data_IF_057528530989
#
_entry.id   IF_057528530989
#
_cell.length_a   1.000
_cell.length_b   1.000
_cell.length_c   1.000
_cell.angle_alpha   90.00
_cell.angle_beta   90.00
_cell.angle_gamma   90.00
#
_symmetry.space_group_name_H-M   'P 1'
#
loop_
_entity.id
_entity.type
_entity.pdbx_description
1 polymer ?
#
# COMPACT_ATOMS: atom_id res chain seq x y z
N UNK A 1 65.06 37.67 44.77
CA UNK A 1 64.57 36.63 43.12
C UNK A 1 64.77 37.19 42.39
N UNK A 2 65.72 37.98 41.73
CA UNK A 2 66.58 36.91 40.91
C UNK A 2 65.81 36.77 39.85
N UNK A 3 65.83 37.66 38.57
CA UNK A 3 66.60 37.90 37.38
C UNK A 3 66.30 36.97 35.83
N UNK A 4 65.68 37.57 34.93
CA UNK A 4 65.91 38.05 33.78
C UNK A 4 66.91 36.56 33.29
N UNK A 5 66.25 36.44 31.81
CA UNK A 5 67.08 37.19 30.75
C UNK A 5 67.54 35.22 29.66
N UNK A 6 67.76 35.68 28.21
CA UNK A 6 68.44 34.83 27.22
C UNK A 6 67.84 33.56 26.91
N UNK A 7 66.87 32.93 25.85
CA UNK A 7 67.62 33.53 24.63
C UNK A 7 68.07 32.60 23.82
N UNK A 8 67.46 32.48 22.55
CA UNK A 8 68.15 31.81 20.90
C UNK A 8 68.51 30.47 21.38
N UNK A 9 67.26 30.05 20.54
CA UNK A 9 67.72 28.46 19.25
C UNK A 9 68.56 27.73 19.36
N UNK A 10 68.44 26.54 19.81
CA UNK A 10 68.93 25.32 19.13
C UNK A 10 68.31 24.40 18.84
N UNK A 11 67.80 23.99 17.27
CA UNK A 11 67.66 22.92 16.69
C UNK A 11 67.48 22.03 17.44
N UNK A 12 66.67 21.13 17.71
CA UNK A 12 66.50 19.62 17.44
C UNK A 12 64.97 19.37 17.03
N UNK A 13 65.50 19.07 15.59
CA UNK A 13 64.89 18.37 14.89
C UNK A 13 64.07 17.59 14.96
N UNK A 14 62.61 17.47 15.24
CA UNK A 14 61.92 16.60 15.69
C UNK A 14 61.36 15.91 14.36
N UNK A 15 61.66 14.71 14.03
CA UNK A 15 61.38 14.39 13.09
C UNK A 15 59.59 14.46 12.80
N UNK A 16 60.01 15.06 11.68
CA UNK A 16 58.00 14.67 11.05
C UNK A 16 57.76 13.41 10.91
N UNK A 17 58.96 12.15 10.83
CA UNK A 17 58.30 10.66 10.64
C UNK A 17 57.57 10.22 11.16
N UNK A 18 58.09 10.73 12.88
CA UNK A 18 57.02 9.33 13.89
C UNK A 18 55.24 9.98 14.09
N UNK A 19 54.95 11.11 13.59
CA UNK A 19 53.72 11.59 14.33
C UNK A 19 52.85 11.91 13.02
N UNK A 20 53.16 10.92 11.75
CA UNK A 20 52.18 10.77 10.75
C UNK A 20 51.97 9.06 10.73
N UNK A 21 52.09 8.15 11.93
CA UNK A 21 51.87 6.98 11.72
C UNK A 21 50.62 6.11 12.25
N UNK A 22 49.47 7.47 12.14
CA UNK A 22 48.14 7.13 12.40
C UNK A 22 47.17 8.14 11.45
N UNK A 23 47.31 7.59 9.83
CA UNK A 23 46.15 7.69 8.95
C UNK A 23 46.87 7.84 7.56
N UNK A 24 45.82 6.79 6.86
CA UNK A 24 46.06 7.16 4.83
C UNK A 24 47.12 6.02 4.89
N UNK A 25 47.34 5.40 5.02
CA UNK A 25 47.87 4.27 3.62
C UNK A 25 47.12 2.92 3.53
N UNK A 26 45.51 2.97 3.33
CA UNK A 26 44.75 1.59 2.91
C UNK A 26 44.72 2.13 1.67
N UNK A 27 45.14 2.44 0.81
CA UNK A 27 46.02 2.11 -0.95
C UNK A 27 45.70 0.65 -0.86
N UNK A 28 44.71 -0.12 -0.59
CA UNK A 28 45.52 -1.13 -0.86
C UNK A 28 44.92 -1.57 -2.52
N UNK A 29 46.44 -1.91 -3.19
CA UNK A 29 46.70 -2.01 -4.32
C UNK A 29 45.86 -2.98 -5.03
N UNK A 30 44.24 -2.56 -5.61
CA UNK A 30 43.51 -3.68 -5.96
C UNK A 30 44.54 -4.54 -7.24
N UNK A 31 44.86 -5.34 -6.65
CA UNK A 31 45.25 -6.46 -7.47
C UNK A 31 44.06 -6.84 -8.94
N UNK A 32 44.66 -6.41 -10.12
CA UNK A 32 44.03 -5.95 -11.37
C UNK A 32 43.40 -7.64 -11.34
N UNK A 33 42.10 -7.79 -11.24
CA UNK A 33 41.31 -8.65 -11.80
C UNK A 33 41.40 -8.75 -13.06
N UNK A 34 42.29 -9.83 -13.07
CA UNK A 34 42.69 -10.56 -14.53
C UNK A 34 42.35 -10.70 -16.04
N UNK A 35 42.58 -10.18 -16.99
CA UNK A 35 41.38 -10.10 -17.94
C UNK A 35 40.58 -11.57 -17.96
N UNK A 36 41.50 -12.68 -17.83
CA UNK A 36 40.61 -13.98 -17.84
C UNK A 36 39.52 -14.21 -16.75
N UNK A 37 39.72 -13.40 -15.07
CA UNK A 37 38.94 -13.65 -14.60
C UNK A 37 37.42 -12.94 -14.83
N UNK A 38 37.74 -11.28 -15.58
CA UNK A 38 36.50 -11.04 -15.73
C UNK A 38 36.00 -11.46 -16.88
N UNK A 39 36.49 -12.28 -17.78
CA UNK A 39 36.11 -12.98 -19.16
C UNK A 39 35.10 -14.08 -18.46
N UNK A 40 35.94 -14.93 -17.37
CA UNK A 40 34.62 -16.01 -16.41
C UNK A 40 33.76 -15.98 -15.47
N UNK A 41 33.95 -14.42 -15.10
CA UNK A 41 32.51 -13.92 -14.45
C UNK A 41 31.55 -13.59 -15.45
N UNK A 42 31.63 -13.03 -16.93
CA UNK A 42 31.21 -12.92 -18.06
C UNK A 42 30.55 -14.00 -18.66
N UNK A 43 31.47 -14.98 -18.23
CA UNK A 43 31.32 -16.12 -18.97
C UNK A 43 30.20 -17.39 -17.93
N UNK A 44 30.31 -17.26 -16.98
CA UNK A 44 29.23 -17.96 -15.56
C UNK A 44 28.07 -16.79 -15.62
N UNK A 45 27.70 -15.73 -15.87
CA UNK A 45 26.51 -14.96 -15.85
C UNK A 45 25.84 -14.87 -17.16
N UNK A 46 26.87 -15.45 -18.33
CA UNK A 46 25.74 -16.06 -19.32
C UNK A 46 25.36 -16.87 -19.69
N UNK A 47 26.22 -18.15 -18.84
CA UNK A 47 25.36 -19.67 -18.34
C UNK A 47 24.37 -19.53 -17.36
N UNK A 48 24.23 -18.80 -16.27
CA UNK A 48 23.39 -18.38 -15.60
C UNK A 48 22.38 -17.85 -15.63
N UNK A 49 22.51 -17.06 -16.71
CA UNK A 49 21.35 -16.05 -17.52
C UNK A 49 20.55 -16.90 -18.50
N UNK A 50 21.04 -18.01 -18.86
CA UNK A 50 20.38 -18.75 -20.65
C UNK A 50 19.58 -19.66 -19.61
N UNK A 51 20.36 -19.85 -18.15
CA UNK A 51 19.58 -20.97 -16.92
C UNK A 51 17.92 -20.75 -16.92
N UNK A 52 18.41 -19.33 -16.38
CA UNK A 52 17.21 -18.39 -15.65
C UNK A 52 16.26 -17.99 -16.63
N UNK A 53 16.50 -17.94 -17.95
CA UNK A 53 15.40 -17.45 -19.42
C UNK A 53 14.93 -18.68 -19.13
N UNK A 54 15.25 -19.93 -19.28
CA UNK A 54 14.62 -21.20 -19.47
C UNK A 54 13.21 -21.94 -18.96
N UNK A 55 13.93 -21.26 -17.45
CA UNK A 55 12.99 -21.74 -16.28
C UNK A 55 11.46 -20.98 -16.53
N UNK A 56 11.70 -19.65 -16.82
CA UNK A 56 10.41 -18.98 -16.75
C UNK A 56 9.68 -19.07 -17.80
N UNK A 57 9.92 -19.14 -18.96
CA UNK A 57 9.61 -19.48 -20.08
C UNK A 57 8.80 -21.06 -20.37
N UNK A 58 9.47 -21.91 -19.92
CA UNK A 58 8.84 -23.24 -19.49
C UNK A 58 7.59 -23.46 -18.58
N UNK A 59 7.76 -22.87 -17.83
CA UNK A 59 6.70 -22.65 -16.32
C UNK A 59 5.76 -21.95 -17.02
N UNK A 60 6.35 -20.27 -17.89
CA UNK A 60 4.66 -20.04 -18.08
C UNK A 60 4.49 -20.95 -19.11
N UNK A 61 4.89 -21.44 -20.46
CA UNK A 61 4.55 -22.67 -21.27
C UNK A 61 3.64 -23.49 -20.74
N UNK A 62 4.12 -24.24 -19.55
CA UNK A 62 3.20 -25.12 -19.16
C UNK A 62 2.12 -24.62 -18.01
N UNK A 63 2.16 -23.34 -17.60
CA UNK A 63 0.84 -22.68 -16.78
C UNK A 63 0.20 -22.49 -18.07
N UNK A 64 0.03 -21.91 -19.07
CA UNK A 64 -0.38 -21.77 -20.67
C UNK A 64 -1.29 -22.95 -21.10
N UNK A 65 0.02 -24.06 -21.05
CA UNK A 65 -0.86 -24.87 -21.30
C UNK A 65 -2.23 -26.40 -20.55
N UNK A 66 -1.16 -25.38 -18.95
CA UNK A 66 -2.30 -26.34 -18.13
C UNK A 66 -3.39 -25.57 -17.84
N UNK A 67 -3.37 -24.41 -18.40
CA UNK A 67 -4.84 -23.19 -18.09
C UNK A 67 -5.52 -23.98 -19.22
N UNK A 68 -5.18 -24.25 -20.24
CA UNK A 68 -6.32 -24.91 -21.44
C UNK A 68 -6.79 -26.12 -21.45
N UNK A 69 -5.78 -26.52 -20.74
CA UNK A 69 -5.74 -28.47 -21.10
C UNK A 69 -6.84 -28.95 -19.56
N UNK A 70 -6.84 -27.87 -18.17
CA UNK A 70 -7.53 -28.09 -16.86
C UNK A 70 -8.87 -27.10 -17.66
N UNK A 71 -10.30 -27.84 -18.19
CA UNK A 71 -11.07 -26.95 -17.93
C UNK A 71 -11.63 -26.24 -16.52
N UNK A 72 -11.42 -25.03 -16.72
CA UNK A 72 -12.17 -24.27 -15.61
C UNK A 72 -13.28 -25.54 -15.53
N UNK A 73 -13.08 -25.50 -13.84
CA UNK A 73 -14.56 -26.14 -13.11
C UNK A 73 -15.38 -24.82 -13.09
N UNK A 74 -16.88 -25.13 -13.95
CA UNK A 74 -17.49 -23.98 -13.81
C UNK A 74 -17.90 -23.76 -12.47
N UNK A 75 -17.49 -22.26 -11.92
CA UNK A 75 -17.59 -21.71 -10.44
C UNK A 75 -18.96 -22.91 -9.79
N UNK A 76 -18.65 -23.09 -8.98
CA UNK A 76 -19.42 -24.28 -8.65
C UNK A 76 -20.46 -23.65 -7.96
N UNK A 77 -21.87 -24.09 -8.36
CA UNK A 77 -23.36 -22.40 -7.41
C UNK A 77 -22.98 -22.74 -6.54
N UNK A 78 -22.32 -21.85 -5.52
CA UNK A 78 -22.32 -21.63 -4.46
C UNK A 78 -23.55 -22.62 -3.68
N UNK A 79 -23.66 -23.66 -2.78
CA UNK A 79 -25.04 -24.68 -2.21
C UNK A 79 -25.70 -23.31 -1.95
N UNK A 80 -26.81 -22.93 -2.46
CA UNK A 80 -27.95 -21.93 -2.35
C UNK A 80 -28.14 -22.59 -0.91
N UNK A 81 -27.75 -21.73 0.20
CA UNK A 81 -28.56 -21.96 1.41
C UNK A 81 -29.84 -22.79 1.69
N UNK A 82 -30.76 -23.45 2.14
CA UNK A 82 -31.67 -23.47 2.10
C UNK A 82 -32.68 -22.96 2.94
N UNK A 83 -32.33 -21.78 2.60
CA UNK A 83 -33.58 -20.28 2.61
C UNK A 83 -34.70 -20.57 2.03
N UNK A 84 -35.77 -21.79 1.92
CA UNK A 84 -36.82 -21.71 0.77
C UNK A 84 -37.62 -20.11 1.03
N UNK A 85 -37.01 -19.44 0.45
CA UNK A 85 -37.61 -17.84 -0.08
C UNK A 85 -39.34 -18.57 0.03
N UNK A 86 -40.31 -18.10 0.11
CA UNK A 86 -41.42 -18.36 -0.08
C UNK A 86 -41.42 -17.66 -1.29
N UNK A 87 -41.82 -18.02 -2.58
CA UNK A 87 -42.38 -17.99 -3.47
C UNK A 87 -43.19 -16.44 -3.81
N UNK A 88 -43.51 -15.98 -3.32
CA UNK A 88 -44.31 -14.96 -2.54
C UNK A 88 -43.69 -13.75 -1.69
N UNK A 89 -42.83 -14.21 -1.00
CA UNK A 89 -42.33 -13.05 -0.58
C UNK A 89 -41.82 -11.75 -1.28
N UNK A 90 -42.75 -10.58 -1.85
CA UNK A 90 -42.98 -9.58 -2.34
C UNK A 90 -41.59 -8.79 -1.29
N UNK A 91 -40.81 -8.27 -1.65
CA UNK A 91 -40.32 -7.28 -1.05
C UNK A 91 -41.00 -6.01 -1.27
N UNK A 92 -41.70 -5.57 -0.27
CA UNK A 92 -42.10 -4.16 0.03
C UNK A 92 -41.41 -3.11 -1.31
N UNK A 93 -41.85 -3.41 -2.59
CA UNK A 93 -41.44 -2.34 -3.07
C UNK A 93 -42.32 -1.23 -2.84
N UNK A 94 -41.98 -0.09 -2.09
CA UNK A 94 -42.73 0.79 -1.52
C UNK A 94 -43.81 1.33 -2.54
N UNK A 95 -44.96 0.90 -2.24
CA UNK A 95 -46.64 0.59 -3.37
C UNK A 95 -46.06 2.37 -4.21
N UNK A 96 -45.93 1.91 -5.58
CA UNK A 96 -46.10 3.09 -6.48
C UNK A 96 -46.78 4.30 -6.03
N UNK A 97 -46.03 5.04 -4.83
CA UNK A 97 -46.75 6.56 -4.71
C UNK A 97 -46.79 7.38 -6.27
N UNK A 98 -47.83 7.30 -6.85
CA UNK A 98 -48.20 7.80 -7.82
C UNK A 98 -47.93 9.75 -7.83
N UNK A 99 -47.37 10.03 -7.35
CA UNK A 99 -46.63 10.96 -6.62
C UNK A 99 -45.66 11.70 -7.62
N UNK A 100 -45.10 12.19 -8.80
CA UNK A 100 -43.89 12.24 -9.43
C UNK A 100 -42.94 12.06 -8.29
N UNK A 101 -42.25 10.97 -8.59
CA UNK A 101 -40.92 10.70 -7.50
C UNK A 101 -39.97 11.34 -7.68
N UNK A 102 -39.41 12.47 -7.83
CA UNK A 102 -38.45 13.32 -7.65
C UNK A 102 -37.30 12.57 -6.73
N UNK A 103 -36.75 11.79 -7.11
CA UNK A 103 -35.37 11.14 -6.18
C UNK A 103 -34.69 12.33 -6.70
N UNK A 104 -33.82 12.63 -5.24
CA UNK A 104 -32.88 13.86 -4.94
C UNK A 104 -31.93 13.77 -6.12
N UNK A 105 -31.86 12.88 -6.91
CA UNK A 105 -30.38 12.19 -7.85
C UNK A 105 -31.07 11.93 -9.03
N UNK A 106 -31.63 12.15 -9.25
CA UNK A 106 -32.64 11.60 -11.03
C UNK A 106 -31.87 11.43 -12.04
N UNK A 107 -30.31 12.17 -12.10
CA UNK A 107 -29.57 11.52 -13.21
C UNK A 107 -27.95 10.32 -12.94
N UNK A 108 -28.68 9.58 -11.85
CA UNK A 108 -27.54 9.07 -11.52
C UNK A 108 -28.47 7.42 -11.96
N UNK A 109 -27.18 7.02 -12.56
CA UNK A 109 -26.89 5.63 -13.31
C UNK A 109 -26.39 4.97 -12.96
N UNK A 110 -25.09 5.19 -12.73
CA UNK A 110 -23.93 4.50 -11.81
C UNK A 110 -24.11 4.65 -10.17
N UNK A 111 -23.45 3.20 -9.72
CA UNK A 111 -23.63 3.45 -8.19
C UNK A 111 -21.77 2.55 -7.81
N UNK A 112 -21.29 3.96 -6.84
CA UNK A 112 -20.01 3.79 -6.38
C UNK A 112 -20.09 3.48 -4.79
N UNK A 113 -20.21 1.82 -4.49
CA UNK A 113 -19.77 1.99 -3.52
C UNK A 113 -18.13 1.06 -2.87
N UNK A 114 -18.57 2.15 -1.27
CA UNK A 114 -17.16 1.57 -0.61
C UNK A 114 -17.43 1.43 0.96
N UNK A 115 -16.52 -0.07 0.39
CA UNK A 115 -17.44 -0.92 1.76
C UNK A 115 -15.98 -1.23 2.83
N UNK A 116 -16.64 -0.51 3.77
CA UNK A 116 -15.74 -0.72 5.25
C UNK A 116 -15.22 -2.07 6.02
N UNK A 117 -14.27 -1.85 6.06
CA UNK A 117 -14.00 -3.04 6.59
C UNK A 117 -13.39 -2.97 8.00
N UNK A 118 -13.03 -1.76 8.51
CA UNK A 118 -12.41 -1.01 10.08
C UNK A 118 -13.37 0.11 10.45
N UNK A 119 -13.17 0.30 11.25
CA UNK A 119 -13.39 1.18 12.34
C UNK A 119 -12.90 2.45 12.50
N UNK A 120 -12.78 3.33 12.43
CA UNK A 120 -11.52 4.55 12.96
C UNK A 120 -11.61 4.79 13.93
N UNK A 121 -10.54 5.05 15.55
CA UNK A 121 -10.76 5.39 16.33
C UNK A 121 -9.63 6.18 16.45
N UNK A 122 -8.83 6.34 16.00
CA UNK A 122 -8.17 7.76 16.18
C UNK A 122 -8.88 9.57 16.26
N UNK A 123 -8.75 9.98 17.04
CA UNK A 123 -9.07 11.58 16.90
C UNK A 123 -8.84 12.77 16.27
N UNK A 124 -7.28 12.13 15.54
CA UNK A 124 -6.61 12.96 14.19
C UNK A 124 -6.58 12.04 13.24
N UNK A 125 -7.40 13.02 12.28
CA UNK A 125 -7.66 12.56 10.42
C UNK A 125 -6.49 13.33 9.77
N UNK A 126 -5.21 13.50 10.34
CA UNK A 126 -3.92 13.74 9.47
C UNK A 126 -3.92 12.15 8.20
N UNK A 127 -3.57 12.99 7.57
CA UNK A 127 -3.01 11.94 6.62
C UNK A 127 -1.92 11.09 6.86
N UNK A 128 -1.26 11.20 8.23
CA UNK A 128 0.25 10.48 8.34
C UNK A 128 -0.58 9.96 9.67
N UNK A 129 -1.48 10.04 10.18
CA UNK A 129 -1.85 9.36 11.41
C UNK A 129 -3.21 8.29 10.94
N UNK A 130 -4.08 8.74 10.09
CA UNK A 130 -4.98 8.08 9.29
C UNK A 130 -4.04 6.71 8.49
N UNK A 131 -3.27 6.70 8.30
CA UNK A 131 -2.54 5.64 7.73
C UNK A 131 -1.78 4.50 8.71
N UNK A 132 -1.45 4.85 9.70
CA UNK A 132 -1.23 3.94 10.99
C UNK A 132 -2.66 2.91 11.54
N UNK A 133 -2.03 1.28 11.45
CA UNK A 133 -3.04 0.55 12.21
C UNK A 133 -3.56 1.03 13.71
N UNK A 134 -2.53 1.87 14.44
CA UNK A 134 -3.22 1.99 15.63
C UNK A 134 -4.55 3.28 15.39
N UNK A 135 -4.95 3.89 14.30
CA UNK A 135 -5.87 4.70 14.30
C UNK A 135 -6.92 4.00 13.76
N UNK A 136 -7.24 2.69 13.76
CA UNK A 136 -8.11 2.18 13.44
C UNK A 136 -8.05 0.82 14.13
N UNK A 137 -9.80 0.33 14.74
CA UNK A 137 -9.87 -0.77 15.25
C UNK A 137 -10.13 -1.76 14.35
N UNK A 138 -9.14 -2.77 14.58
CA UNK A 138 -8.54 -4.04 13.94
C UNK A 138 -8.92 -4.97 14.32
N UNK A 139 -9.23 -6.07 13.96
CA UNK A 139 -9.43 -7.66 14.43
C UNK A 139 -8.31 -8.16 14.18
N UNK A 140 -7.61 -9.58 15.16
CA UNK A 140 -6.71 -9.57 15.12
C UNK A 140 -6.11 -10.40 13.59
N UNK A 141 -6.60 -11.13 12.54
CA UNK A 141 -6.60 -11.25 11.17
C UNK A 141 -6.59 -10.13 10.36
N UNK A 142 -6.80 -8.78 10.46
CA UNK A 142 -6.17 -7.58 9.99
C UNK A 142 -4.75 -6.83 10.17
N UNK A 143 -4.36 -7.03 11.46
CA UNK A 143 -3.28 -6.24 11.85
C UNK A 143 -2.10 -6.92 11.02
N UNK A 144 -2.20 -6.38 9.90
CA UNK A 144 -0.93 -6.74 9.00
C UNK A 144 -0.31 -5.48 8.65
N UNK A 145 0.68 -5.03 8.15
CA UNK A 145 1.20 -3.99 8.54
C UNK A 145 0.87 -3.57 6.94
N UNK A 146 0.71 -2.09 6.94
CA UNK A 146 0.41 -1.21 5.90
C UNK A 146 -1.38 -1.51 5.69
N UNK A 147 -2.39 -2.41 6.30
CA UNK A 147 -3.57 -2.36 5.94
C UNK A 147 -4.56 -1.31 6.62
N UNK A 148 -3.77 -0.51 7.26
CA UNK A 148 -4.49 0.59 7.46
C UNK A 148 -4.36 1.99 5.97
N UNK A 149 -2.76 1.90 5.49
CA UNK A 149 -3.53 2.38 4.08
C UNK A 149 -4.00 1.81 3.53
N UNK A 150 -4.15 0.81 3.01
CA UNK A 150 -5.06 -0.07 2.19
C UNK A 150 -6.86 0.58 2.66
N UNK A 151 -7.37 0.50 3.86
CA UNK A 151 -8.48 1.34 3.82
C UNK A 151 -8.33 2.50 3.56
N UNK A 152 -7.52 3.75 3.81
CA UNK A 152 -7.33 5.04 3.30
C UNK A 152 -7.54 4.90 1.70
N UNK A 153 -6.47 3.74 1.14
CA UNK A 153 -6.78 4.45 -0.38
C UNK A 153 -8.31 3.60 -1.06
N UNK A 154 -8.46 2.66 -0.59
CA UNK A 154 -10.24 2.23 -0.77
C UNK A 154 -11.21 3.22 -1.32
N UNK A 155 -10.97 4.17 0.54
CA UNK A 155 -11.76 5.18 0.51
C UNK A 155 -11.07 6.33 -0.37
N UNK A 156 -9.93 6.39 -1.00
CA UNK A 156 -9.75 7.64 -2.10
C UNK A 156 -10.36 7.35 -3.03
N UNK A 157 -10.16 6.25 -3.20
CA UNK A 157 -10.20 5.44 -4.69
C UNK A 157 -11.62 5.37 -5.04
N UNK A 158 -12.24 5.03 -4.38
CA UNK A 158 -14.06 5.44 -4.36
C UNK A 158 -14.73 6.65 -4.49
N UNK A 159 -13.71 8.28 -4.25
CA UNK A 159 -13.84 9.01 -3.59
C UNK A 159 -13.71 9.46 -6.03
N UNK A 160 -12.71 9.29 -5.67
CA UNK A 160 -12.25 9.82 -7.07
C UNK A 160 -12.88 8.75 -8.35
N UNK A 161 -13.54 7.47 -8.21
CA UNK A 161 -14.47 7.19 -9.48
C UNK A 161 -15.36 7.68 -9.26
N UNK A 162 -15.98 8.26 -8.30
CA UNK A 162 -17.45 8.52 -8.12
C UNK A 162 -17.32 9.94 -8.62
N UNK A 163 -16.26 11.08 -8.50
CA UNK A 163 -16.00 12.01 -8.77
C UNK A 163 -15.67 12.56 -10.12
N UNK A 164 -15.52 11.38 -11.17
CA UNK A 164 -14.79 10.70 -12.66
C UNK A 164 -16.00 10.60 -13.15
N UNK A 165 -17.68 10.43 -12.69
CA UNK A 165 -18.55 10.15 -13.35
C UNK A 165 -19.41 10.92 -12.68
N UNK A 166 -20.14 11.94 -13.16
CA UNK A 166 -21.10 12.68 -12.99
C UNK A 166 -22.60 11.77 -12.74
N UNK A 167 -22.72 11.03 -13.45
CA UNK A 167 -23.83 9.78 -13.11
C UNK A 167 -23.68 9.48 -11.62
N UNK A 168 -22.30 9.03 -11.67
CA UNK A 168 -22.22 7.89 -10.08
C UNK A 168 -23.19 8.70 -9.01
N UNK A 169 -23.30 8.29 -8.20
CA UNK A 169 -23.68 7.89 -6.57
C UNK A 169 -22.82 7.42 -5.69
N UNK A 170 -21.55 8.14 -4.87
CA UNK A 170 -20.81 7.73 -3.60
C UNK A 170 -21.55 7.09 -2.43
N UNK A 171 -21.46 5.77 -2.22
CA UNK A 171 -21.90 5.24 -0.98
C UNK A 171 -20.66 4.82 -0.46
N UNK A 172 -20.83 4.93 1.01
CA UNK A 172 -19.46 4.47 2.11
C UNK A 172 -20.54 3.33 2.96
N UNK A 173 -20.47 2.20 2.75
CA UNK A 173 -21.34 0.96 3.22
C UNK A 173 -20.34 0.73 4.60
N UNK A 174 -21.14 0.42 5.22
CA UNK A 174 -20.68 -0.71 6.34
C UNK A 174 -21.18 -0.01 7.91
N UNK A 175 -21.96 -0.90 8.83
CA UNK A 175 -22.69 -0.38 10.05
C UNK A 175 -21.96 -0.80 11.15
N UNK A 176 -22.38 -0.40 12.60
CA UNK A 176 -21.76 -0.74 13.59
C UNK A 176 -21.97 -2.15 13.97
N UNK A 177 -21.02 -3.13 13.48
CA UNK A 177 -21.26 -4.68 13.95
C UNK A 177 -20.27 -4.73 15.00
N UNK A 178 -19.85 -4.16 15.83
CA UNK A 178 -19.09 -4.27 17.27
C UNK A 178 -18.95 -3.23 18.11
N UNK A 179 -19.22 -3.84 19.48
CA UNK A 179 -19.28 -3.01 20.65
C UNK A 179 -18.44 -2.32 20.96
N UNK A 180 -17.08 -2.84 20.77
CA UNK A 180 -15.29 -2.50 21.32
C UNK A 180 -15.11 -1.23 20.10
N UNK A 181 -15.84 -1.23 18.97
CA UNK A 181 -14.82 -0.58 18.09
C UNK A 181 -15.26 0.64 18.25
N UNK A 182 -16.35 1.66 19.20
CA UNK A 182 -16.20 3.01 19.66
C UNK A 182 -18.06 3.20 19.10
N UNK A 183 -18.11 4.50 18.89
CA UNK A 183 -19.63 4.90 18.42
C UNK A 183 -20.09 5.11 16.93
N UNK A 184 -18.47 4.92 15.99
CA UNK A 184 -18.78 4.69 14.79
C UNK A 184 -18.81 3.60 14.10
N UNK A 185 -19.62 3.79 13.10
CA UNK A 185 -19.96 2.59 12.07
C UNK A 185 -18.61 2.74 10.87
N UNK A 186 -18.55 1.61 10.33
CA UNK A 186 -17.57 1.56 8.99
C UNK A 186 -17.40 2.47 8.21
N UNK A 187 -18.13 2.64 7.65
CA UNK A 187 -18.66 3.22 6.41
C UNK A 187 -18.15 4.73 6.69
N UNK A 188 -19.27 5.20 7.80
CA UNK A 188 -18.86 6.30 8.73
C UNK A 188 -17.21 6.77 9.16
N UNK A 189 -16.65 6.16 9.55
CA UNK A 189 -15.26 6.16 9.62
C UNK A 189 -14.71 6.28 7.94
N UNK A 190 -15.20 5.83 7.14
CA UNK A 190 -14.26 6.08 5.77
C UNK A 190 -14.77 7.21 5.38
N UNK A 191 -16.07 7.77 5.57
CA UNK A 191 -16.56 9.17 5.11
C UNK A 191 -15.91 10.18 5.78
N UNK A 192 -15.35 10.15 7.17
CA UNK A 192 -14.68 11.14 7.76
C UNK A 192 -13.51 11.01 7.99
N UNK A 193 -12.53 10.27 7.17
CA UNK A 193 -11.06 10.28 6.99
C UNK A 193 -11.60 10.72 5.55
N UNK A 194 -12.23 10.47 4.35
CA UNK A 194 -12.12 11.60 3.13
C UNK A 194 -12.17 12.74 3.58
N UNK A 195 -13.26 12.95 4.19
CA UNK A 195 -13.96 14.31 4.89
C UNK A 195 -12.88 15.39 5.17
N UNK A 196 -12.28 14.89 6.47
CA UNK A 196 -10.78 15.69 6.75
C UNK A 196 -10.02 15.78 5.74
N UNK A 197 -9.57 14.80 4.89
CA UNK A 197 -8.78 14.45 4.07
C UNK A 197 -9.09 15.60 2.74
N UNK A 198 -10.46 16.55 2.47
CA UNK A 198 -10.91 16.95 1.71
C UNK A 198 -10.70 16.70 0.48
N UNK A 199 -11.22 15.01 0.30
CA UNK A 199 -11.31 14.22 -0.80
C UNK A 199 -12.64 14.89 -1.79
N UNK A 200 -13.69 15.33 -1.55
CA UNK A 200 -14.79 15.73 -2.01
C UNK A 200 -14.81 17.15 -2.90
N UNK A 201 -15.29 16.98 -4.23
CA UNK A 201 -15.35 17.85 -4.98
C UNK A 201 -14.38 18.58 -5.72
N UNK A 202 -13.37 17.30 -5.76
CA UNK A 202 -12.35 17.49 -6.47
C UNK A 202 -11.76 16.50 -7.70
N UNK A 203 -12.52 16.88 -9.02
CA UNK A 203 -11.96 15.36 -9.79
C UNK A 203 -10.08 15.57 -10.59
N UNK A 204 -9.80 17.13 -10.17
CA UNK A 204 -9.02 17.28 -11.37
C UNK A 204 -7.36 17.52 -9.75
N UNK A 205 -7.96 17.40 -8.75
CA UNK A 205 -6.36 17.77 -8.28
C UNK A 205 -6.27 16.68 -6.90
N UNK A 206 -6.35 15.33 -7.05
CA UNK A 206 -6.50 14.47 -6.13
C UNK A 206 -5.07 12.84 -6.85
#
# INVERSE_FOLDING_TARGET
STSRGYGLSKDRRFDLESGALLDDNSKSRRKGQSFLTRQLVRLLWAILGVARKRWFTSTLLVWITFRELVPRAPSSPTPRAPWKMPGSAQVPVPGRIRSLETYPYPSATDLVVVCGHAVYAAGDYSPEVSRLESSWFLEDYQQVKGRAETFVEHAKVGVIEAANNPKALLVFSGGKTRKSAGSLGEGTSYWEVARANRWFGKADSV
#
